data_IF_542459751403
#
_entry.id   IF_542459751403
#
_cell.length_a   1.000
_cell.length_b   1.000
_cell.length_c   1.000
_cell.angle_alpha   90.00
_cell.angle_beta   90.00
_cell.angle_gamma   90.00
#
_symmetry.space_group_name_H-M   'P 1'
#
loop_
_entity.id
_entity.type
_entity.pdbx_description
1 polymer ?
#
# COMPACT_ATOMS: atom_id res chain seq x y z
N UNK A 1 27.69 -6.66 0.82
CA UNK A 1 27.30 -4.83 1.10
C UNK A 1 26.35 -4.67 2.25
N UNK A 2 26.43 -3.27 2.65
CA UNK A 2 26.00 -2.70 3.76
C UNK A 2 24.35 -3.25 4.10
N UNK A 3 24.16 -3.59 4.58
CA UNK A 3 22.64 -4.52 4.92
C UNK A 3 21.73 -2.81 4.92
N UNK A 4 22.29 -2.15 5.55
CA UNK A 4 21.31 -0.97 5.86
C UNK A 4 20.91 -0.05 4.26
N UNK A 5 22.07 -0.22 3.39
CA UNK A 5 21.84 0.24 2.07
C UNK A 5 21.01 -0.26 1.72
N UNK A 6 20.91 -1.88 1.58
CA UNK A 6 20.00 -2.78 0.46
C UNK A 6 18.94 -2.40 0.78
N UNK A 7 18.21 -2.53 1.94
CA UNK A 7 16.84 -2.08 2.60
C UNK A 7 16.62 -0.82 2.92
N UNK A 8 17.22 0.15 2.73
CA UNK A 8 16.77 1.64 2.71
C UNK A 8 17.14 2.06 1.54
N UNK A 9 18.01 1.94 0.95
CA UNK A 9 18.31 2.80 -0.39
C UNK A 9 17.98 2.38 -1.62
N UNK A 10 17.77 1.10 -2.09
CA UNK A 10 17.26 0.32 -2.99
C UNK A 10 15.99 0.21 -3.44
N UNK A 11 15.74 0.81 -4.86
CA UNK A 11 14.36 0.66 -5.40
C UNK A 11 13.37 -0.84 -4.85
N UNK A 12 14.20 -1.82 -4.98
CA UNK A 12 13.45 -2.92 -5.13
C UNK A 12 13.38 -3.54 -3.47
N UNK A 13 14.17 -3.03 -2.33
CA UNK A 13 14.30 -3.21 -0.90
C UNK A 13 14.01 -2.58 -0.46
N UNK A 14 13.82 -1.35 -0.14
CA UNK A 14 14.05 -0.23 0.79
C UNK A 14 13.32 1.27 0.36
N UNK A 15 13.17 1.41 -0.83
CA UNK A 15 12.12 2.71 -1.55
C UNK A 15 12.28 3.80 -0.64
N UNK A 16 13.20 4.20 0.12
CA UNK A 16 13.76 5.27 1.19
C UNK A 16 12.68 5.16 2.22
N UNK A 17 11.75 4.21 2.57
CA UNK A 17 11.11 4.38 3.69
C UNK A 17 11.84 4.55 4.82
N UNK A 18 10.42 4.90 5.97
CA UNK A 18 11.09 5.79 7.35
C UNK A 18 11.94 4.33 8.29
N UNK A 19 12.56 5.59 8.98
CA UNK A 19 13.46 4.38 10.04
C UNK A 19 12.52 3.11 10.65
N UNK A 20 11.13 3.40 11.06
CA UNK A 20 10.58 2.03 11.55
C UNK A 20 9.95 0.84 10.92
N UNK A 21 9.83 1.70 9.58
CA UNK A 21 9.34 0.66 7.94
C UNK A 21 10.80 -0.03 7.93
N UNK A 22 12.05 0.55 7.70
CA UNK A 22 13.13 -0.31 7.39
C UNK A 22 13.72 -0.74 8.85
N UNK A 23 13.55 -0.87 10.15
CA UNK A 23 13.82 -1.67 11.14
C UNK A 23 12.78 -2.29 11.30
N UNK A 24 12.01 -2.43 10.55
CA UNK A 24 11.05 -3.71 10.67
C UNK A 24 11.11 -4.79 9.68
N UNK A 25 11.74 -4.35 7.84
CA UNK A 25 12.34 -5.02 7.63
C UNK A 25 13.18 -5.92 7.61
N UNK A 26 14.57 -5.07 8.33
CA UNK A 26 15.32 -5.24 8.53
C UNK A 26 15.46 -6.83 9.70
N UNK A 27 14.86 -6.56 10.97
CA UNK A 27 14.36 -7.35 12.19
C UNK A 27 14.22 -8.69 11.78
N UNK A 28 13.51 -8.77 10.86
CA UNK A 28 12.68 -9.85 10.14
C UNK A 28 14.30 -10.86 9.61
N UNK A 29 14.80 -10.59 9.30
CA UNK A 29 15.90 -10.88 8.98
C UNK A 29 17.19 -11.38 9.16
N UNK A 30 17.91 -10.23 10.11
CA UNK A 30 19.08 -9.81 10.54
C UNK A 30 18.76 -9.26 12.27
N UNK A 31 19.93 -9.49 13.39
CA UNK A 31 20.10 -9.36 14.00
C UNK A 31 21.23 -8.74 14.51
N UNK A 32 21.72 -7.50 15.20
CA UNK A 32 23.12 -7.13 15.88
C UNK A 32 22.83 -6.01 16.83
N UNK A 33 24.03 -5.82 17.68
CA UNK A 33 23.17 -4.61 19.10
C UNK A 33 22.97 -3.57 18.47
N UNK A 34 23.55 -2.99 18.23
CA UNK A 34 23.51 -1.84 17.86
C UNK A 34 22.35 -1.18 16.29
N UNK A 35 21.74 -2.19 16.33
CA UNK A 35 21.01 -2.19 14.79
C UNK A 35 20.15 -1.08 14.57
N UNK A 36 19.46 -1.04 15.43
CA UNK A 36 18.22 0.36 15.93
C UNK A 36 18.79 1.64 15.68
N UNK A 37 20.02 2.24 16.53
CA UNK A 37 20.66 2.76 16.56
C UNK A 37 21.49 3.15 15.24
N UNK A 38 21.65 1.99 14.55
CA UNK A 38 22.67 2.25 12.99
C UNK A 38 21.87 2.63 12.08
N UNK A 39 20.72 1.76 12.12
CA UNK A 39 19.66 2.37 11.00
C UNK A 39 18.84 3.37 10.57
N UNK A 40 18.89 4.08 12.44
CA UNK A 40 18.59 5.51 12.67
C UNK A 40 19.55 7.10 11.93
N UNK A 41 20.26 6.00 12.11
CA UNK A 41 21.65 7.38 11.91
C UNK A 41 21.57 7.52 10.28
N UNK A 42 21.78 6.12 9.62
CA UNK A 42 21.27 6.31 8.07
C UNK A 42 20.18 6.59 7.73
N UNK A 43 19.07 6.77 7.86
CA UNK A 43 17.74 7.41 8.03
C UNK A 43 17.45 8.44 8.08
N UNK A 44 18.39 9.31 8.98
CA UNK A 44 18.84 10.54 9.08
C UNK A 44 19.98 11.61 8.31
N UNK A 45 20.80 10.68 8.08
CA UNK A 45 22.01 11.22 7.54
C UNK A 45 21.26 11.12 5.55
N UNK A 46 20.64 10.41 5.64
CA UNK A 46 20.05 10.51 3.56
C UNK A 46 19.50 11.59 3.26
N UNK A 47 20.30 12.06 2.16
CA UNK A 47 20.26 13.78 1.71
C UNK A 47 18.61 13.44 0.89
N UNK A 48 18.24 12.48 0.21
CA UNK A 48 17.17 11.88 -0.34
C UNK A 48 16.04 12.27 0.63
N UNK A 49 15.92 11.84 1.56
CA UNK A 49 15.23 11.76 2.69
C UNK A 49 15.18 12.81 3.20
N UNK A 50 15.88 13.53 3.65
CA UNK A 50 15.44 15.02 3.99
C UNK A 50 15.17 16.00 2.96
N UNK A 51 15.64 15.81 1.52
CA UNK A 51 15.06 16.62 0.85
C UNK A 51 13.66 16.62 0.03
N UNK A 52 13.46 15.07 0.21
CA UNK A 52 11.85 14.70 0.19
C UNK A 52 10.41 14.35 0.59
N UNK A 53 11.26 14.29 2.07
CA UNK A 53 10.15 13.75 2.78
C UNK A 53 10.01 14.71 3.95
N UNK A 54 9.13 15.99 4.06
CA UNK A 54 8.89 17.12 4.93
C UNK A 54 8.31 16.61 6.24
N UNK A 55 8.90 16.52 7.23
CA UNK A 55 7.73 16.42 8.31
C UNK A 55 7.13 16.91 8.65
N UNK A 56 6.04 15.82 8.86
CA UNK A 56 4.53 16.29 8.97
C UNK A 56 3.85 16.97 10.45
N UNK A 57 3.73 18.21 10.16
CA UNK A 57 3.48 18.66 11.96
C UNK A 57 1.42 19.32 11.78
N UNK A 58 1.23 18.27 10.89
CA UNK A 58 -0.60 18.63 11.37
C UNK A 58 -1.13 17.35 12.23
N UNK A 59 -1.31 17.75 12.89
CA UNK A 59 -2.44 16.73 13.96
C UNK A 59 -3.71 16.21 13.07
N UNK A 60 -3.74 14.89 13.01
CA UNK A 60 -5.06 14.16 12.61
C UNK A 60 -6.20 15.00 12.45
N UNK A 61 -6.88 15.37 11.30
CA UNK A 61 -8.43 15.98 12.35
C UNK A 61 -9.21 15.05 12.73
N UNK A 62 -10.72 15.14 13.21
CA UNK A 62 -11.39 14.18 13.52
C UNK A 62 -12.09 13.17 12.66
N UNK A 63 -12.19 11.98 12.64
CA UNK A 63 -13.15 11.70 11.85
C UNK A 63 -13.93 10.58 11.98
N UNK A 64 -15.14 10.39 11.31
CA UNK A 64 -15.97 9.20 11.18
C UNK A 64 -15.45 8.04 10.72
N UNK A 65 -15.57 6.99 11.72
CA UNK A 65 -14.64 5.81 11.29
C UNK A 65 -15.67 4.74 10.66
N UNK A 66 -15.00 4.42 9.93
CA UNK A 66 -15.59 3.03 8.98
C UNK A 66 -15.45 1.77 9.27
N UNK A 67 -16.47 1.02 9.73
CA UNK A 67 -16.05 -0.24 10.43
C UNK A 67 -14.78 -1.05 9.51
N UNK A 68 -14.66 -1.53 10.42
CA UNK A 68 -13.40 -2.78 9.81
C UNK A 68 -14.08 -4.37 9.11
N UNK A 69 -14.26 -4.44 8.24
CA UNK A 69 -14.83 -5.50 7.18
C UNK A 69 -14.04 -6.64 8.58
N UNK A 70 -14.99 -7.84 8.00
CA UNK A 70 -14.86 -8.85 8.47
C UNK A 70 -13.67 -10.14 7.76
N UNK A 71 -13.42 -9.64 6.77
CA UNK A 71 -12.26 -10.17 5.98
C UNK A 71 -11.73 -9.69 4.96
N UNK A 72 -10.06 -9.95 4.71
CA UNK A 72 -9.92 -8.79 3.17
C UNK A 72 -10.41 -9.05 2.32
N UNK A 73 -10.46 -8.37 1.09
CA UNK A 73 -10.82 -8.26 -0.14
C UNK A 73 -12.75 -8.33 -0.18
N UNK A 74 -13.23 -7.85 0.99
CA UNK A 74 -14.91 -7.48 1.06
C UNK A 74 -15.07 -5.79 0.88
N UNK A 75 -14.24 -5.06 1.45
CA UNK A 75 -14.43 -3.73 0.89
C UNK A 75 -12.92 -3.40 0.37
N UNK A 76 -12.81 -2.83 -0.67
CA UNK A 76 -12.02 -2.12 -1.28
C UNK A 76 -12.71 -0.54 -1.69
N UNK A 77 -11.03 0.29 -1.51
CA UNK A 77 -11.62 1.62 -1.94
C UNK A 77 -10.89 1.76 -2.99
N UNK A 78 -10.83 2.66 -4.13
CA UNK A 78 -10.49 3.18 -5.40
C UNK A 78 -10.60 4.58 -5.44
N UNK A 79 -9.61 5.35 -5.94
CA UNK A 79 -9.00 5.95 -6.19
C UNK A 79 -7.99 6.81 -7.21
N UNK A 80 -8.29 8.16 -8.08
CA UNK A 80 -7.16 8.69 -8.88
C UNK A 80 -6.58 9.81 -8.14
N UNK A 81 -4.98 9.68 -8.46
CA UNK A 81 -4.24 10.85 -7.61
C UNK A 81 -3.50 11.50 -8.89
N UNK A 82 -3.72 12.44 -8.79
CA UNK A 82 -3.06 13.23 -9.84
C UNK A 82 -3.78 15.10 -10.29
N UNK A 83 -3.44 15.39 -11.63
CA UNK A 83 -2.44 15.27 -12.18
C UNK A 83 -0.94 15.44 -11.32
N UNK A 84 -0.44 13.94 -11.73
CA UNK A 84 1.18 14.29 -11.37
C UNK A 84 2.25 14.98 -12.52
N UNK A 85 2.79 16.15 -11.52
CA UNK A 85 3.81 16.67 -12.77
C UNK A 85 5.31 16.53 -12.36
N UNK A 86 6.08 16.35 -13.53
CA UNK A 86 5.95 15.97 -14.75
C UNK A 86 4.91 14.86 -15.62
N UNK A 87 4.28 15.12 -16.60
CA UNK A 87 3.90 14.06 -17.60
C UNK A 87 5.13 13.17 -17.86
N UNK A 88 5.03 11.35 -17.38
CA UNK A 88 6.42 10.64 -18.14
C UNK A 88 6.15 10.58 -19.41
N UNK A 89 7.58 10.61 -19.78
CA UNK A 89 7.55 9.90 -21.20
C UNK A 89 6.76 8.84 -22.17
N UNK A 90 5.92 8.11 -21.05
CA UNK A 90 4.76 7.09 -21.52
C UNK A 90 3.60 8.05 -21.45
N UNK A 91 3.35 9.18 -21.15
CA UNK A 91 2.06 10.09 -21.26
C UNK A 91 1.38 10.21 -19.84
N UNK A 92 2.14 8.98 -18.83
CA UNK A 92 1.09 9.25 -17.52
C UNK A 92 1.01 10.42 -17.18
N UNK A 93 -0.10 10.78 -16.33
CA UNK A 93 -0.65 11.93 -15.72
C UNK A 93 -0.81 11.72 -14.72
N UNK A 94 -1.67 10.63 -13.97
CA UNK A 94 -2.49 9.99 -12.94
C UNK A 94 -2.25 8.64 -12.61
N UNK A 95 -2.29 8.33 -11.28
CA UNK A 95 -1.97 6.97 -10.39
C UNK A 95 -3.63 6.60 -10.21
N UNK A 96 -3.83 5.71 -11.36
CA UNK A 96 -5.45 4.54 -9.98
C UNK A 96 -4.77 3.67 -9.30
N UNK A 97 -5.35 3.89 -8.17
CA UNK A 97 -5.25 2.70 -6.94
C UNK A 97 -6.66 2.37 -6.41
N UNK A 98 -6.13 1.04 -5.98
CA UNK A 98 -7.21 -0.25 -5.37
C UNK A 98 -6.78 -0.12 -3.86
N UNK A 99 -7.11 -0.11 -2.63
CA UNK A 99 -6.75 -0.18 -1.32
C UNK A 99 -7.72 -1.53 -0.50
N UNK A 100 -7.51 -2.03 -0.38
CA UNK A 100 -8.20 -2.98 0.60
C UNK A 100 -8.49 -2.65 1.84
N UNK A 101 -9.25 -2.49 2.35
CA UNK A 101 -10.12 -1.53 3.68
C UNK A 101 -8.94 -2.19 5.13
N UNK A 102 -9.07 -3.79 5.17
CA UNK A 102 -8.60 -4.05 6.23
C UNK A 102 -7.04 -4.46 5.76
N UNK A 103 -6.63 -5.01 5.28
CA UNK A 103 -5.05 -5.95 4.83
C UNK A 103 -4.24 -4.29 4.58
N UNK A 104 -4.86 -3.22 4.64
CA UNK A 104 -4.17 -2.09 3.54
C UNK A 104 -3.39 -2.37 2.27
N UNK A 105 -3.53 -3.43 1.70
CA UNK A 105 -2.81 -3.81 0.66
C UNK A 105 -3.49 -2.73 -0.17
N UNK A 106 -2.11 -2.35 -1.40
CA UNK A 106 -2.77 -1.16 -2.40
C UNK A 106 -2.11 -2.43 -3.59
N UNK A 107 -2.98 -2.02 -4.69
CA UNK A 107 -2.89 -2.01 -5.95
C UNK A 107 -2.66 -0.91 -7.15
N UNK A 108 -2.09 -0.50 -7.78
CA UNK A 108 -1.64 0.31 -8.15
C UNK A 108 -1.22 0.53 -9.83
N UNK A 109 -1.63 1.52 -10.41
CA UNK A 109 -1.28 1.89 -11.95
C UNK A 109 -1.20 3.09 -12.63
N UNK A 110 -0.11 3.58 -13.39
CA UNK A 110 0.29 4.78 -13.84
C UNK A 110 -0.74 4.77 -15.11
N UNK A 111 -1.45 6.33 -15.09
CA UNK A 111 -2.39 6.37 -16.44
C UNK A 111 -2.16 7.43 -16.79
N UNK A 112 -3.20 7.62 -18.39
CA UNK A 112 -2.94 8.90 -18.96
C UNK A 112 -3.94 10.12 -18.38
N UNK A 113 -5.20 9.35 -18.54
CA UNK A 113 -6.26 10.30 -18.02
C UNK A 113 -7.07 9.56 -16.95
N UNK A 114 -8.27 9.74 -16.22
CA UNK A 114 -9.09 9.51 -15.13
C UNK A 114 -10.52 8.88 -16.11
N UNK A 115 -10.35 8.34 -17.12
CA UNK A 115 -12.19 8.25 -17.72
C UNK A 115 -12.23 6.19 -16.88
N UNK A 116 -13.35 6.68 -17.17
CA UNK A 116 -14.06 5.52 -16.66
C UNK A 116 -13.80 3.93 -17.44
N UNK A 117 -13.58 3.93 -18.92
CA UNK A 117 -12.89 3.39 -19.38
C UNK A 117 -11.32 2.67 -19.17
N UNK A 118 -11.04 3.86 -18.60
CA UNK A 118 -9.27 3.76 -17.89
C UNK A 118 -9.89 2.82 -16.56
N UNK A 119 -10.53 3.22 -16.05
CA UNK A 119 -11.03 2.62 -14.40
C UNK A 119 -11.15 1.53 -14.62
N UNK A 120 -12.48 1.05 -15.15
CA UNK A 120 -12.95 -0.05 -15.49
C UNK A 120 -11.53 -1.40 -15.96
N UNK A 121 -10.58 -1.08 -17.37
CA UNK A 121 -9.74 -2.07 -17.60
C UNK A 121 -8.86 -2.11 -16.27
N UNK A 122 -8.64 -1.30 -15.73
CA UNK A 122 -7.54 -1.45 -14.42
C UNK A 122 -8.67 -2.49 -13.35
N UNK A 123 -9.47 -2.42 -13.16
CA UNK A 123 -10.93 -3.38 -12.08
C UNK A 123 -10.62 -5.09 -13.50
N UNK A 124 -10.72 -5.11 -14.42
CA UNK A 124 -10.65 -6.24 -14.55
C UNK A 124 -9.28 -6.66 -14.75
N UNK A 125 -8.02 -5.92 -15.65
CA UNK A 125 -6.64 -6.62 -15.46
C UNK A 125 -5.83 -6.48 -14.44
N UNK A 126 -6.01 -5.72 -13.26
CA UNK A 126 -4.80 -5.60 -11.76
C UNK A 126 -5.97 -5.87 -10.61
N UNK A 127 -6.84 -6.15 -10.91
CA UNK A 127 -7.78 -6.43 -9.40
C UNK A 127 -8.54 -7.91 -10.11
N UNK A 128 -9.28 -8.18 -10.67
CA UNK A 128 -10.00 -9.13 -10.89
C UNK A 128 -9.35 -10.02 -11.13
N UNK A 129 -8.36 -10.38 -12.19
CA UNK A 129 -7.90 -11.25 -13.15
C UNK A 129 -6.72 -11.45 -12.15
N UNK A 130 -6.07 -11.04 -11.12
CA UNK A 130 -5.01 -11.39 -10.84
C UNK A 130 -5.36 -12.13 -9.14
N UNK A 131 -6.67 -10.93 -8.74
CA UNK A 131 -7.00 -11.41 -7.00
C UNK A 131 -8.18 -11.64 -7.37
N UNK A 132 -9.22 -11.95 -7.62
CA UNK A 132 -10.60 -12.08 -8.25
C UNK A 132 -11.47 -10.96 -7.37
N UNK A 133 -12.65 -11.36 -7.75
CA UNK A 133 -14.02 -10.23 -7.56
C UNK A 133 -13.68 -9.93 -5.56
N UNK A 134 -14.13 -8.54 -5.28
CA UNK A 134 -14.40 -8.39 -4.23
C UNK A 134 -15.58 -8.39 -3.81
N UNK A 135 -16.48 -7.86 -2.65
CA UNK A 135 -17.73 -7.69 -2.37
C UNK A 135 -18.31 -6.35 -2.85
N UNK A 136 -17.64 -5.52 -2.05
CA UNK A 136 -17.13 -4.00 -2.03
C UNK A 136 -16.48 -3.05 -3.03
N UNK A 137 -16.83 -2.40 -3.77
CA UNK A 137 -15.86 -1.40 -4.37
C UNK A 137 -16.69 0.10 -3.68
N UNK A 138 -15.92 0.79 -3.01
CA UNK A 138 -16.17 1.99 -2.75
C UNK A 138 -15.52 3.34 -2.97
N UNK A 139 -16.06 4.32 -4.12
CA UNK A 139 -15.75 5.14 -4.98
C UNK A 139 -15.78 6.63 -4.19
N UNK A 140 -15.23 7.50 -4.78
CA UNK A 140 -15.91 9.06 -5.24
C UNK A 140 -17.41 9.13 -5.86
N UNK A 141 -17.53 10.28 -5.92
CA UNK A 141 -19.02 10.88 -6.54
C UNK A 141 -18.03 10.77 -7.93
N UNK A 142 -16.89 10.56 -8.45
CA UNK A 142 -16.34 11.17 -9.72
C UNK A 142 -17.28 10.93 -10.58
N UNK A 143 -17.34 11.49 -11.99
CA UNK A 143 -17.97 11.09 -13.03
C UNK A 143 -17.40 10.03 -14.07
N UNK A 144 -16.46 9.65 -13.59
CA UNK A 144 -15.35 8.55 -13.93
C UNK A 144 -15.80 7.45 -13.43
N UNK A 145 -15.64 7.16 -11.92
CA UNK A 145 -16.47 5.91 -11.25
C UNK A 145 -18.48 6.00 -11.25
N UNK A 146 -19.36 6.97 -11.53
CA UNK A 146 -20.31 7.01 -11.48
C UNK A 146 -21.01 6.19 -12.94
N UNK A 147 -20.15 6.65 -13.95
CA UNK A 147 -20.68 6.20 -15.57
C UNK A 147 -21.92 4.67 -15.50
N UNK A 148 -22.52 5.15 -16.73
CA UNK A 148 -23.15 3.78 -16.66
C UNK A 148 -22.57 2.28 -16.98
N UNK A 149 -21.07 2.24 -17.90
CA UNK A 149 -20.30 1.25 -18.04
C UNK A 149 -19.84 0.96 -17.03
N UNK A 150 -19.47 1.55 -15.92
CA UNK A 150 -18.82 1.09 -14.20
C UNK A 150 -19.67 0.45 -13.95
N UNK A 151 -21.24 0.74 -13.41
CA UNK A 151 -22.29 0.10 -13.22
C UNK A 151 -22.72 -1.03 -13.25
N UNK A 152 -22.43 -1.57 -14.84
CA UNK A 152 -22.81 -2.22 -15.74
C UNK A 152 -21.69 -3.50 -15.44
N UNK A 153 -20.69 -2.43 -15.37
CA UNK A 153 -19.33 -3.78 -15.44
C UNK A 153 -19.13 -4.87 -14.05
N UNK A 154 -19.47 -3.44 -12.69
CA UNK A 154 -19.54 -4.18 -11.57
C UNK A 154 -21.04 -4.77 -11.06
N UNK A 155 -22.15 -4.62 -11.70
CA UNK A 155 -23.05 -5.30 -11.58
C UNK A 155 -23.27 -7.12 -12.05
N UNK A 156 -22.26 -6.76 -13.68
CA UNK A 156 -21.84 -8.03 -14.29
C UNK A 156 -21.18 -9.14 -13.10
N UNK A 157 -20.19 -8.73 -12.72
CA UNK A 157 -19.53 -9.39 -12.02
C UNK A 157 -20.16 -9.49 -10.28
N UNK A 158 -20.94 -8.91 -10.40
CA UNK A 158 -21.68 -8.70 -8.60
C UNK A 158 -21.14 -8.23 -7.88
N UNK A 159 -20.15 -7.14 -7.85
CA UNK A 159 -19.66 -6.81 -6.91
C UNK A 159 -20.48 -4.98 -6.69
N UNK A 160 -20.63 -4.88 -5.07
CA UNK A 160 -21.53 -4.22 -4.93
C UNK A 160 -20.91 -2.68 -4.91
N UNK A 161 -21.05 -1.73 -5.91
CA UNK A 161 -20.91 -0.47 -5.98
C UNK A 161 -21.11 0.55 -5.20
N UNK A 162 -20.31 0.92 -4.08
CA UNK A 162 -20.68 1.91 -2.84
C UNK A 162 -19.70 3.13 -3.41
N UNK A 163 -20.91 4.62 -3.24
CA UNK A 163 -20.07 5.48 -2.95
C UNK A 163 -20.04 6.13 -1.99
N UNK A 164 -19.10 7.03 -1.82
CA UNK A 164 -18.83 7.66 -0.63
C UNK A 164 -19.58 9.16 -0.72
N UNK A 165 -20.05 9.57 0.30
CA UNK A 165 -20.82 10.55 0.71
C UNK A 165 -19.29 11.78 1.07
N UNK A 166 -19.83 12.77 0.43
CA UNK A 166 -19.46 14.14 0.39
C UNK A 166 -18.34 14.62 2.20
N UNK A 167 -19.11 13.67 3.01
CA UNK A 167 -18.47 13.70 4.72
C UNK A 167 -17.78 12.17 4.70
N UNK A 168 -17.31 11.62 4.11
CA UNK A 168 -16.24 10.15 4.30
C UNK A 168 -14.75 11.12 4.33
N UNK A 169 -14.47 11.82 5.08
CA UNK A 169 -13.60 11.98 5.49
C UNK A 169 -12.42 10.89 5.56
N UNK A 170 -12.40 10.20 6.29
CA UNK A 170 -12.11 8.78 6.38
C UNK A 170 -11.64 7.81 5.31
N UNK A 171 -12.12 7.65 4.53
CA UNK A 171 -11.57 6.99 3.17
C UNK A 171 -10.92 8.46 2.34
N UNK A 172 -11.30 9.52 2.15
CA UNK A 172 -10.46 10.59 2.02
C UNK A 172 -8.81 10.94 2.54
N UNK A 173 -9.28 11.12 3.57
CA UNK A 173 -7.95 11.17 4.62
C UNK A 173 -7.03 9.87 4.89
N UNK A 174 -7.54 8.53 4.52
CA UNK A 174 -6.40 7.26 4.19
C UNK A 174 -5.98 7.34 2.73
N UNK A 175 -7.15 7.69 2.21
CA UNK A 175 -6.16 7.82 0.22
C UNK A 175 -4.83 8.78 0.34
N UNK A 176 -5.42 10.07 1.16
CA UNK A 176 -4.49 11.20 1.00
C UNK A 176 -3.10 11.02 1.84
N UNK A 177 -3.38 10.14 3.10
CA UNK A 177 -1.70 9.59 3.41
C UNK A 177 -1.18 8.99 2.86
N UNK A 178 -1.64 7.61 1.87
CA UNK A 178 -1.11 7.10 0.82
C UNK A 178 -0.53 7.66 -0.26
N UNK A 179 -1.60 8.81 -0.70
CA UNK A 179 -0.74 9.44 -1.88
C UNK A 179 0.28 10.22 -1.31
N UNK A 180 0.06 11.00 -0.12
CA UNK A 180 1.28 11.95 -0.14
C UNK A 180 2.52 11.25 0.20
N UNK A 181 2.18 10.12 1.01
CA UNK A 181 3.26 8.72 1.32
C UNK A 181 4.51 8.67 0.01
N UNK A 182 3.14 7.96 -1.06
CA UNK A 182 3.61 7.65 -2.28
C UNK A 182 4.66 9.01 -3.42
N UNK A 183 3.89 10.31 -3.61
CA UNK A 183 4.51 11.15 -3.99
C UNK A 183 5.89 11.27 -3.52
N UNK A 184 6.10 11.33 -2.23
CA UNK A 184 7.08 11.53 -1.74
C UNK A 184 8.13 10.01 -2.32
N UNK A 185 7.80 9.15 -2.10
CA UNK A 185 9.01 8.09 -2.21
C UNK A 185 8.76 8.04 -3.76
N UNK A 186 8.24 8.46 -4.52
CA UNK A 186 8.22 8.65 -6.00
C UNK A 186 8.86 9.65 -6.11
N UNK A 187 9.10 10.68 -5.83
CA UNK A 187 10.40 11.83 -5.67
C UNK A 187 11.49 11.46 -5.80
N UNK A 188 11.05 10.70 -4.37
CA UNK A 188 12.84 10.14 -4.24
C UNK A 188 13.79 9.29 -4.66
N UNK A 189 12.71 8.37 -5.49
CA UNK A 189 13.23 7.55 -6.51
C UNK A 189 13.46 7.92 -8.06
N UNK A 190 13.13 8.90 -8.54
CA UNK A 190 12.71 9.18 -9.43
C UNK A 190 13.64 10.02 -10.51
N UNK A 191 14.26 10.06 -11.90
CA UNK A 191 15.39 10.78 -12.02
C UNK A 191 14.99 11.86 -11.60
N UNK A 192 16.39 12.93 -11.88
CA UNK A 192 16.83 14.59 -11.80
C UNK A 192 15.08 15.52 -12.33
N UNK A 193 14.81 14.71 -13.77
CA UNK A 193 13.75 15.05 -14.75
C UNK A 193 12.41 15.08 -13.95
N UNK A 194 12.14 13.92 -12.94
CA UNK A 194 11.36 13.20 -12.69
C UNK A 194 9.81 12.56 -13.85
N UNK A 195 10.24 12.15 -15.11
CA UNK A 195 10.08 12.31 -15.62
C UNK A 195 9.51 10.82 -15.96
N UNK A 196 10.55 9.71 -15.49
CA UNK A 196 10.02 8.03 -14.95
C UNK A 196 9.47 7.54 -13.63
N UNK A 197 8.69 8.37 -13.03
CA UNK A 197 8.05 8.35 -12.12
C UNK A 197 7.14 6.74 -11.58
N UNK A 198 6.56 6.55 -13.13
CA UNK A 198 5.81 5.68 -13.68
C UNK A 198 6.79 4.07 -13.73
N UNK A 199 8.14 4.50 -14.00
CA UNK A 199 9.13 3.18 -13.95
C UNK A 199 9.29 2.95 -12.16
N UNK A 200 9.10 3.78 -11.31
CA UNK A 200 9.29 3.58 -9.63
C UNK A 200 8.17 3.38 -9.03
N UNK A 201 6.65 3.48 -9.80
CA UNK A 201 5.59 3.15 -8.87
C UNK A 201 4.96 1.98 -8.22
N UNK A 202 5.67 0.73 -9.11
CA UNK A 202 5.56 -0.24 -8.90
C UNK A 202 6.81 -0.89 -7.94
N UNK A 203 7.86 -0.57 -7.49
CA UNK A 203 8.82 -0.84 -6.11
C UNK A 203 8.19 -0.02 -5.05
N UNK A 204 7.49 1.44 -5.78
CA UNK A 204 6.87 1.88 -4.57
C UNK A 204 5.77 1.15 -3.59
N UNK A 205 4.92 0.87 -4.86
CA UNK A 205 3.76 -0.10 -3.93
C UNK A 205 3.88 -1.44 -3.55
N UNK A 206 5.15 -1.56 -4.47
CA UNK A 206 5.74 -3.23 -3.32
C UNK A 206 6.34 -3.34 -2.27
N UNK A 207 7.38 -2.20 -1.66
CA UNK A 207 7.82 -1.81 -0.64
C UNK A 207 6.87 -1.31 0.52
N UNK A 208 5.54 -0.52 -0.17
CA UNK A 208 4.49 -0.25 0.75
C UNK A 208 3.70 -1.46 1.18
N UNK A 209 3.61 -2.49 0.81
CA UNK A 209 2.87 -3.72 0.92
C UNK A 209 3.44 -4.14 1.37
N UNK A 210 5.05 -4.35 1.59
CA UNK A 210 6.27 -5.80 2.24
C UNK A 210 6.49 -4.33 3.47
N UNK A 211 6.31 -3.51 3.71
CA UNK A 211 6.61 -3.46 5.22
C UNK A 211 5.29 -2.87 6.25
N UNK A 212 5.64 -2.62 7.44
CA UNK A 212 4.12 -2.49 8.74
C UNK A 212 3.87 -1.69 8.36
N UNK A 213 2.38 -1.50 8.50
CA UNK A 213 1.60 -0.59 8.32
C UNK A 213 1.47 -0.01 9.67
N UNK A 214 1.17 1.27 9.61
CA UNK A 214 1.17 2.27 10.88
C UNK A 214 -0.23 1.95 11.97
N UNK A 215 -1.27 1.91 11.06
CA UNK A 215 -2.96 1.20 12.06
C UNK A 215 -2.61 0.37 11.77
N UNK A 216 -2.38 -0.44 11.27
CA UNK A 216 -2.98 -1.83 11.20
C UNK A 216 -1.95 -2.86 12.36
N UNK A 217 -0.38 -2.43 12.46
CA UNK A 217 0.56 -3.01 12.72
C UNK A 217 1.55 -3.96 12.07
N UNK A 218 0.65 -4.56 11.11
CA UNK A 218 0.70 -6.02 10.26
C UNK A 218 1.07 -5.15 8.89
N UNK A 219 2.13 -6.53 8.57
CA UNK A 219 2.13 -5.92 6.88
C UNK A 219 1.34 -6.57 5.90
N UNK A 220 0.62 -5.42 4.82
CA UNK A 220 0.07 -5.79 4.19
C UNK A 220 0.02 -6.82 3.02
N UNK A 221 1.14 -7.13 2.95
CA UNK A 221 1.36 -8.89 1.88
C UNK A 221 0.98 -9.77 2.68
N UNK A 222 1.22 -9.92 4.16
CA UNK A 222 0.69 -10.94 4.68
C UNK A 222 -0.36 -11.06 5.01
N UNK A 223 -0.84 -9.86 5.48
CA UNK A 223 -2.56 -10.11 5.36
C UNK A 223 -3.07 -10.36 4.22
N UNK A 224 -2.78 -10.32 3.14
CA UNK A 224 -3.43 -11.01 1.89
C UNK A 224 -2.97 -12.01 1.58
N UNK A 225 -1.68 -12.74 1.90
CA UNK A 225 -1.24 -14.19 1.40
C UNK A 225 -1.12 -15.03 2.45
N UNK A 226 -1.05 -14.53 3.57
CA UNK A 226 -0.74 -15.15 4.98
C UNK A 226 0.86 -15.55 5.10
N UNK A 227 1.75 -15.25 4.67
CA UNK A 227 2.94 -15.35 4.06
C UNK A 227 3.91 -14.09 4.24
N UNK A 228 4.82 -14.06 4.19
CA UNK A 228 5.60 -13.02 4.69
C UNK A 228 6.45 -13.05 3.04
N UNK A 229 6.82 -11.75 2.35
CA UNK A 229 7.28 -11.31 1.32
C UNK A 229 8.58 -11.91 1.57
N UNK A 230 8.99 -12.88 0.35
CA UNK A 230 10.49 -13.20 0.08
C UNK A 230 11.39 -11.85 -1.04
N UNK A 231 12.11 -11.04 -0.11
CA UNK A 231 12.97 -9.41 -1.10
C UNK A 231 13.69 -10.27 -2.27
N UNK A 232 14.32 -9.39 -2.54
CA UNK A 232 15.21 -9.91 -3.90
C UNK A 232 16.76 -9.75 -2.61
N UNK A 233 17.31 -10.27 -2.30
CA UNK A 233 18.71 -10.35 -1.24
C UNK A 233 18.51 -11.22 -0.15
N UNK A 234 17.25 -11.72 0.19
CA UNK A 234 17.19 -12.67 1.58
C UNK A 234 17.88 -14.06 1.03
N UNK A 235 17.96 -14.41 -0.07
CA UNK A 235 18.44 -15.76 -0.07
C UNK A 235 19.44 -15.58 -1.03
N UNK A 236 20.58 -15.26 -0.92
CA UNK A 236 22.06 -15.24 -1.46
C UNK A 236 22.73 -16.33 -1.22
N UNK A 237 22.30 -16.77 -0.07
CA UNK A 237 23.53 -17.95 0.16
C UNK A 237 22.35 -19.52 0.91
N UNK A 238 21.45 -19.58 0.71
CA UNK A 238 20.83 -20.94 0.98
C UNK A 238 20.92 -21.58 -0.61
N UNK A 239 21.06 -22.85 0.17
CA UNK A 239 20.27 -24.10 -0.88
C UNK A 239 18.93 -24.15 -0.58
N UNK A 240 18.19 -23.84 -2.39
CA UNK A 240 16.76 -23.96 -2.64
C UNK A 240 16.48 -25.77 -2.11
N UNK A 241 15.99 -25.96 -1.02
CA UNK A 241 14.74 -27.25 -0.77
C UNK A 241 13.92 -26.78 -1.14
N UNK A 242 12.83 -28.01 -1.92
CA UNK A 242 11.08 -27.53 -2.21
C UNK A 242 10.81 -28.84 -1.73
N UNK A 243 10.76 -29.28 -0.16
CA UNK A 243 9.82 -30.12 0.23
C UNK A 243 8.79 -29.52 0.81
N UNK A 244 7.43 -30.84 0.60
CA UNK A 244 6.15 -29.89 0.47
C UNK A 244 5.81 -30.34 2.06
N UNK A 245 4.98 -29.14 2.70
CA UNK A 245 4.38 -29.12 3.75
C UNK A 245 2.96 -29.61 3.67
N UNK A 246 3.01 -30.69 4.01
CA UNK A 246 1.10 -31.09 3.97
C UNK A 246 0.56 -30.33 5.06
N UNK A 247 0.95 -29.97 6.16
CA UNK A 247 -0.01 -28.96 7.14
C UNK A 247 -0.19 -27.18 6.40
N UNK A 248 0.50 -26.53 5.30
CA UNK A 248 1.01 -25.20 4.71
C UNK A 248 -0.54 -24.94 5.04
N UNK A 249 -1.52 -25.58 4.52
CA UNK A 249 -3.01 -24.56 4.41
C UNK A 249 -3.78 -24.60 5.30
N UNK A 250 -3.81 -25.58 6.78
CA UNK A 250 -4.09 -25.41 7.87
C UNK A 250 -3.44 -24.52 8.51
N UNK A 251 -1.96 -24.50 8.66
CA UNK A 251 -1.22 -23.33 9.46
C UNK A 251 -1.89 -21.91 8.78
N UNK A 252 -1.69 -21.49 7.63
CA UNK A 252 -1.58 -20.25 6.64
C UNK A 252 -3.35 -19.99 7.39
N UNK A 253 -4.46 -20.90 7.52
CA UNK A 253 -5.23 -20.11 7.81
C UNK A 253 -6.01 -19.85 9.02
N UNK A 254 -5.00 -20.60 10.30
CA UNK A 254 -4.71 -20.09 12.09
C UNK A 254 -4.33 -19.20 11.71
N UNK A 255 -3.07 -18.36 11.16
CA UNK A 255 -2.17 -17.61 11.24
C UNK A 255 -2.85 -16.52 10.73
N UNK A 256 -3.28 -16.64 9.22
CA UNK A 256 -4.20 -15.49 8.95
C UNK A 256 -5.44 -14.80 9.90
N UNK A 257 -6.15 -15.82 10.54
CA UNK A 257 -6.98 -15.55 11.32
C UNK A 257 -6.51 -14.63 12.28
N UNK A 258 -5.52 -14.98 13.44
CA UNK A 258 -4.90 -14.57 14.48
C UNK A 258 -3.79 -12.94 13.93
N UNK A 259 -4.01 -13.24 12.62
CA UNK A 259 -3.62 -11.93 12.35
C UNK A 259 -4.68 -10.69 11.93
N UNK A 260 -5.75 -11.13 11.49
CA UNK A 260 -6.89 -10.90 11.14
C UNK A 260 -7.76 -9.96 12.23
N UNK A 261 -7.32 -10.68 13.25
CA UNK A 261 -8.02 -10.48 14.42
C UNK A 261 -7.32 -9.34 15.28
N UNK A 262 -6.25 -9.46 15.28
CA UNK A 262 -5.38 -8.18 16.15
C UNK A 262 -5.27 -7.33 14.91
N UNK A 263 -5.15 -7.11 13.50
CA UNK A 263 -5.68 -5.91 12.85
C UNK A 263 -6.74 -5.31 13.45
N UNK A 264 -8.19 -5.82 13.65
CA UNK A 264 -9.10 -5.83 13.54
C UNK A 264 -9.35 -4.77 15.32
N UNK A 265 -8.55 -5.27 15.78
CA UNK A 265 -8.34 -4.82 17.59
C UNK A 265 -7.49 -3.11 17.51
N UNK A 266 -6.44 -3.24 16.48
CA UNK A 266 -5.93 -2.35 16.68
C UNK A 266 -6.06 -1.18 15.84
N UNK A 267 -7.16 -1.24 14.63
CA UNK A 267 -8.26 0.20 13.86
C UNK A 267 -8.76 -0.06 14.71
N UNK A 268 -9.46 -0.50 15.38
CA UNK A 268 -10.68 0.21 16.40
C UNK A 268 -9.97 0.80 17.51
N UNK A 269 -8.89 0.47 17.84
CA UNK A 269 -8.36 1.33 19.47
C UNK A 269 -7.81 2.41 18.72
N UNK A 270 -6.90 2.84 17.36
CA UNK A 270 -6.58 3.73 16.44
C UNK A 270 -8.46 4.72 16.56
N UNK A 271 -8.80 4.53 16.07
CA UNK A 271 -10.03 4.73 15.80
C UNK A 271 -10.98 5.52 16.76
N UNK A 272 -11.07 4.77 17.78
CA UNK A 272 -11.15 5.65 19.45
C UNK A 272 -10.57 6.47 19.69
N UNK A 273 -9.28 6.61 19.73
CA UNK A 273 -8.22 7.54 20.09
C UNK A 273 -8.11 9.36 18.92
N UNK A 274 -8.99 8.72 17.96
CA UNK A 274 -9.26 9.72 16.88
C UNK A 274 -10.22 10.19 17.18
N UNK A 275 -11.62 10.03 18.17
CA UNK A 275 -12.66 10.12 18.21
C UNK A 275 -12.64 11.29 19.32
N UNK A 276 -11.77 11.25 20.13
CA UNK A 276 -11.62 12.03 22.01
C UNK A 276 -10.42 12.93 21.61
N UNK A 277 -9.88 13.66 20.47
CA UNK A 277 -9.25 14.60 20.37
C UNK A 277 -10.22 15.73 20.10
#
# INVERSE_FOLDING_TARGET
ADIIKIYHDTRGNGAHFGRDRTTSKIKQRYFWPSMTQDIKNHVQSCLLCAQYNPRRCKPPGTLKPIKPPSGVWQLLTMDFHGPITPTTQRGNKYIISLTDVLSKFVITRAVRDCTAETAARFIKEDVICKYGTPRCILTDNGSHFTSMMMNNLLKEIGVTHLYSTPYHPQTNGQIERYNSTMDSKIATLSNERKIDWDEQLPFVTFNYNTTIHATTKQIPFEMMFGRLPVLSFDHQDELVSLEQDSEHVSKLNQYLSSLTEQAKATIKKAQEKNTHL
#
